data_IF_229718359429
#
_entry.id   IF_229718359429
#
_cell.length_a   1.000
_cell.length_b   1.000
_cell.length_c   1.000
_cell.angle_alpha   90.00
_cell.angle_beta   90.00
_cell.angle_gamma   90.00
#
_symmetry.space_group_name_H-M   'P 1'
#
loop_
_entity.id
_entity.type
_entity.pdbx_description
1 polymer ?
#
# COMPACT_ATOMS: atom_id res chain seq x y z
N UNK A 1 -8.85 -13.53 5.57
CA UNK A 1 -7.84 -12.60 5.96
C UNK A 1 -8.54 -11.07 5.92
N UNK A 2 -8.20 -10.62 6.97
CA UNK A 2 -8.19 -9.06 7.18
C UNK A 2 -8.02 -8.20 6.02
N UNK A 3 -8.68 -7.06 5.25
CA UNK A 3 -7.83 -6.25 4.32
C UNK A 3 -6.44 -6.31 4.69
N UNK A 4 -6.22 -5.64 6.02
CA UNK A 4 -5.03 -5.22 6.14
C UNK A 4 -3.44 -6.09 6.38
N UNK A 5 -4.34 -7.70 6.02
CA UNK A 5 -2.94 -9.10 5.51
C UNK A 5 -2.88 -8.83 4.44
N UNK A 6 -3.45 -8.71 3.47
CA UNK A 6 -3.99 -9.02 2.25
C UNK A 6 -2.47 -8.48 0.83
N UNK A 7 -2.10 -9.33 0.46
CA UNK A 7 -1.14 -9.38 -0.28
C UNK A 7 -1.57 -7.94 -1.90
N UNK A 8 -1.10 -7.27 -2.10
CA UNK A 8 -1.35 -7.48 -3.18
C UNK A 8 -0.40 -7.28 -4.41
N UNK A 9 -0.82 -7.28 -5.68
CA UNK A 9 -0.03 -7.18 -6.72
C UNK A 9 -0.24 -5.44 -7.14
N UNK A 10 1.19 -5.33 -7.89
CA UNK A 10 1.19 -3.92 -8.02
C UNK A 10 2.14 -3.72 -9.69
N UNK A 11 1.22 -3.03 -10.32
CA UNK A 11 1.44 -3.19 -11.35
C UNK A 11 2.39 -1.68 -11.44
N UNK A 12 3.51 -1.37 -12.54
CA UNK A 12 4.07 -0.05 -12.63
C UNK A 12 3.64 0.27 -13.68
N UNK A 13 3.18 0.89 -14.13
CA UNK A 13 2.65 1.83 -15.56
C UNK A 13 2.76 3.03 -15.98
N UNK A 14 3.21 3.82 -15.15
CA UNK A 14 4.05 4.92 -15.37
C UNK A 14 5.39 5.04 -15.01
N UNK A 15 6.41 5.95 -15.01
CA UNK A 15 7.59 6.07 -15.02
C UNK A 15 7.65 6.44 -13.66
N UNK A 16 8.67 6.12 -12.51
CA UNK A 16 8.39 6.35 -11.08
C UNK A 16 9.82 5.84 -10.52
N UNK A 17 10.50 6.70 -10.31
CA UNK A 17 11.98 6.41 -9.89
C UNK A 17 11.98 4.49 -8.74
N UNK A 18 12.81 4.38 -9.25
CA UNK A 18 12.97 2.99 -8.04
C UNK A 18 12.10 1.56 -9.17
N UNK A 19 11.12 1.90 -9.71
CA UNK A 19 10.54 0.93 -10.46
C UNK A 19 10.44 0.80 -11.92
N UNK A 20 10.09 -0.02 -12.81
CA UNK A 20 10.20 -0.55 -13.88
C UNK A 20 8.92 -0.36 -14.62
N UNK A 21 8.81 0.22 -15.12
CA UNK A 21 7.33 0.58 -15.84
C UNK A 21 6.76 -1.49 -16.65
N UNK A 22 5.92 -1.69 -16.50
CA UNK A 22 5.52 -2.88 -16.97
C UNK A 22 5.97 -3.91 -16.19
N UNK A 23 6.67 -3.65 -14.74
CA UNK A 23 6.73 -4.57 -14.11
C UNK A 23 6.04 -4.83 -13.11
N UNK A 24 6.02 -6.10 -12.06
CA UNK A 24 5.10 -6.25 -11.30
C UNK A 24 5.69 -6.39 -9.93
N UNK A 25 5.10 -6.29 -8.77
CA UNK A 25 5.68 -6.10 -7.54
C UNK A 25 4.47 -6.46 -6.56
N UNK A 26 4.76 -6.98 -5.22
CA UNK A 26 3.88 -7.05 -4.17
C UNK A 26 3.90 -6.31 -3.21
N UNK A 27 2.97 -6.05 -2.48
CA UNK A 27 3.18 -4.72 -1.38
C UNK A 27 2.02 -5.37 -0.35
N UNK A 28 1.72 -4.32 0.90
CA UNK A 28 0.67 -4.66 0.97
C UNK A 28 0.16 -3.19 1.62
N UNK A 29 -1.28 -3.23 2.43
CA UNK A 29 -1.26 -1.77 2.83
C UNK A 29 -0.90 -1.06 4.62
N UNK A 30 -0.50 0.05 4.53
CA UNK A 30 0.58 -0.37 5.58
C UNK A 30 0.68 1.25 5.79
N UNK A 31 1.58 1.85 6.74
CA UNK A 31 2.43 2.89 7.24
C UNK A 31 3.41 3.07 6.99
N UNK A 32 3.71 4.29 6.13
CA UNK A 32 5.53 4.41 5.66
C UNK A 32 6.05 5.30 6.78
N UNK A 33 7.53 5.54 6.69
CA UNK A 33 8.22 6.11 7.76
C UNK A 33 7.73 7.30 8.50
N UNK A 34 7.05 8.09 7.70
CA UNK A 34 5.89 9.57 8.22
C UNK A 34 4.54 9.19 8.47
N UNK A 35 4.30 8.01 8.74
CA UNK A 35 3.33 7.87 9.47
C UNK A 35 1.99 7.76 8.51
N UNK A 36 2.33 7.81 7.04
CA UNK A 36 1.30 8.37 6.22
C UNK A 36 1.02 7.09 5.54
N UNK A 37 -0.32 6.41 5.21
CA UNK A 37 -0.92 5.71 4.76
C UNK A 37 -0.83 5.58 3.39
N UNK A 38 -0.50 4.24 2.85
CA UNK A 38 0.13 3.40 1.55
C UNK A 38 0.34 3.03 0.78
N UNK A 39 1.10 1.60 -0.06
CA UNK A 39 1.04 0.46 -0.46
C UNK A 39 2.53 0.69 -0.12
N UNK A 40 3.28 -0.85 1.08
CA UNK A 40 4.22 -0.56 1.38
C UNK A 40 5.11 -1.77 0.10
N UNK A 41 5.91 -1.81 -0.04
CA UNK A 41 6.61 -2.41 -1.50
C UNK A 41 7.88 -2.63 -1.27
N UNK A 42 8.63 -3.30 -1.97
CA UNK A 42 10.30 -3.53 -2.58
C UNK A 42 10.45 -2.59 -4.04
N UNK A 43 11.24 -1.87 -3.94
CA UNK A 43 11.64 -1.01 -5.26
C UNK A 43 12.43 -2.29 -5.77
N UNK A 44 12.70 -2.08 -7.17
CA UNK A 44 14.18 -2.70 -7.74
C UNK A 44 15.23 -2.84 -7.01
N UNK A 45 15.60 -2.02 -6.17
CA UNK A 45 17.03 -2.32 -5.57
C UNK A 45 16.79 -3.13 -4.32
N UNK A 46 15.38 -3.77 -4.15
CA UNK A 46 15.17 -3.91 -2.57
C UNK A 46 15.04 -3.10 -1.08
N UNK A 47 14.49 -2.17 -1.84
CA UNK A 47 14.43 -0.92 -0.81
C UNK A 47 12.82 -0.80 -0.56
N UNK A 48 12.91 -0.61 0.96
CA UNK A 48 10.96 -0.26 1.22
C UNK A 48 10.74 1.16 0.70
N UNK A 49 9.67 0.95 0.59
CA UNK A 49 8.99 2.24 -0.26
C UNK A 49 7.97 2.18 -0.26
N UNK A 50 6.81 3.16 -0.20
CA UNK A 50 5.57 3.25 0.50
C UNK A 50 4.80 4.29 -0.49
N UNK A 51 3.98 3.94 -1.19
CA UNK A 51 3.61 4.19 -2.58
C UNK A 51 2.30 4.67 -2.33
N UNK A 52 1.53 5.88 -2.93
CA UNK A 52 0.49 6.66 -2.71
C UNK A 52 -0.56 5.52 -3.24
N UNK A 53 -2.02 5.09 -2.30
CA UNK A 53 -2.89 4.73 -2.60
C UNK A 53 -3.65 4.96 -4.24
N UNK A 54 -3.48 6.49 -3.90
CA UNK A 54 -4.19 6.70 -5.41
C UNK A 54 -3.27 7.57 -6.58
N UNK A 55 -1.98 6.56 -6.52
CA UNK A 55 -1.58 6.82 -7.79
C UNK A 55 -1.68 6.29 -8.76
N UNK A 56 -1.49 7.11 -10.10
CA UNK A 56 -1.53 6.87 -11.87
C UNK A 56 -0.62 6.32 -11.51
N UNK A 57 0.26 6.25 -11.59
CA UNK A 57 1.54 5.36 -12.28
C UNK A 57 1.42 3.79 -11.64
N UNK A 58 0.83 3.46 -10.80
CA UNK A 58 0.68 2.17 -10.28
C UNK A 58 -1.01 1.44 -10.21
N UNK A 59 -0.83 0.39 -10.77
CA UNK A 59 -2.00 -0.44 -10.58
C UNK A 59 -2.13 -0.88 -9.48
N UNK A 60 -3.02 -1.77 -8.53
CA UNK A 60 -3.01 -2.80 -7.50
C UNK A 60 -4.42 -3.23 -8.25
N UNK A 61 -3.74 -4.87 -7.75
CA UNK A 61 -4.75 -5.53 -8.12
C UNK A 61 -4.81 -6.54 -6.64
N UNK A 62 -6.31 -6.87 -6.13
CA UNK A 62 -7.39 -6.03 -6.54
C UNK A 62 -7.10 -4.73 -6.02
N UNK A 63 -8.20 -3.89 -6.61
CA UNK A 63 -8.37 -2.48 -6.50
C UNK A 63 -8.22 -2.04 -4.94
N UNK A 64 -7.79 -0.77 -5.01
CA UNK A 64 -7.85 -0.38 -3.30
C UNK A 64 -9.21 0.36 -3.46
N UNK A 65 -10.12 0.02 -2.73
CA UNK A 65 -11.11 1.08 -3.20
C UNK A 65 -11.48 1.85 -1.68
N UNK A 66 -12.16 3.11 -1.39
CA UNK A 66 -12.16 3.48 -0.31
C UNK A 66 -12.55 2.50 0.88
N UNK A 67 -13.58 2.11 0.61
CA UNK A 67 -13.81 0.53 1.45
C UNK A 67 -12.85 -0.07 1.88
N UNK A 68 -11.27 -0.40 1.09
CA UNK A 68 -10.73 -1.39 1.48
C UNK A 68 -10.32 -0.46 2.54
N UNK A 69 -9.55 0.67 2.27
CA UNK A 69 -8.91 1.89 3.30
C UNK A 69 -9.76 1.83 4.65
N UNK A 70 -11.44 1.96 4.53
CA UNK A 70 -12.09 2.11 5.41
C UNK A 70 -11.83 0.44 6.69
N UNK A 71 -11.78 -0.29 5.46
CA UNK A 71 -11.85 -1.73 6.74
C UNK A 71 -10.10 -1.34 7.62
N UNK A 72 -9.29 -1.13 6.72
CA UNK A 72 -7.90 -1.50 7.38
C UNK A 72 -7.87 -0.15 8.18
N UNK A 73 -8.13 0.96 8.30
CA UNK A 73 -8.41 1.75 9.11
C UNK A 73 -9.31 1.31 10.72
N UNK A 74 -10.12 0.75 10.39
CA UNK A 74 -11.34 0.29 11.58
C UNK A 74 -10.30 -0.51 12.27
N UNK A 75 -9.76 -1.58 11.96
CA UNK A 75 -9.06 -2.51 12.05
C UNK A 75 -7.86 -1.85 13.33
N UNK A 76 -7.50 -0.86 13.01
CA UNK A 76 -6.03 -0.42 13.70
C UNK A 76 -6.74 0.50 14.57
N UNK A 77 -8.02 1.03 14.60
CA UNK A 77 -8.37 2.03 15.29
C UNK A 77 -8.53 1.77 16.66
N UNK A 78 -8.43 -0.08 17.24
CA UNK A 78 -8.62 -0.02 18.11
C UNK A 78 -8.02 0.18 19.63
N UNK A 79 -6.06 0.39 18.52
CA UNK A 79 -5.38 0.95 19.42
C UNK A 79 -5.32 2.57 20.02
N UNK A 80 -6.24 2.70 19.32
CA UNK A 80 -6.21 4.08 19.70
C UNK A 80 -7.26 4.11 21.19
N UNK A 81 -8.50 3.56 21.24
CA UNK A 81 -8.96 3.49 22.43
C UNK A 81 -8.70 3.48 23.42
N UNK A 82 -7.51 2.51 23.39
CA UNK A 82 -6.87 1.71 24.47
C UNK A 82 -6.17 2.85 25.27
N UNK A 83 -6.61 3.96 24.82
CA UNK A 83 -5.38 5.04 25.56
C UNK A 83 -6.04 5.76 25.89
N UNK A 84 -7.06 5.83 26.63
CA UNK A 84 -7.64 6.01 27.48
C UNK A 84 -7.58 6.00 28.64
#
# INVERSE_FOLDING_TARGET
LSASNRPYKIRCKGEYPGFTTGCEYLGCIGYGPFGELGMNTLDDDGDSRTLDLDSDDFEYIPPVTCRVVDEFLAEHEDDEDDYD
#
